data_IF_577214159096
#
_entry.id   IF_577214159096
#
_cell.length_a   1.000
_cell.length_b   1.000
_cell.length_c   1.000
_cell.angle_alpha   90.00
_cell.angle_beta   90.00
_cell.angle_gamma   90.00
#
_symmetry.space_group_name_H-M   'P 1'
#
loop_
_entity.id
_entity.type
_entity.pdbx_description
1 polymer ?
#
# COMPACT_ATOMS: atom_id res chain seq x y z
N UNK A 1 -38.84 -45.60 -34.19
CA UNK A 1 -39.61 -44.82 -33.32
C UNK A 1 -38.94 -44.39 -32.00
N UNK A 2 -39.44 -42.99 -31.78
CA UNK A 2 -39.04 -42.25 -31.18
C UNK A 2 -39.88 -42.02 -29.55
N UNK A 3 -38.56 -42.28 -28.79
CA UNK A 3 -38.65 -41.70 -27.55
C UNK A 3 -37.60 -42.05 -26.93
N UNK A 4 -36.54 -41.14 -26.70
CA UNK A 4 -35.63 -41.15 -25.79
C UNK A 4 -34.93 -39.38 -25.59
N UNK A 5 -35.40 -38.49 -25.43
CA UNK A 5 -34.80 -37.40 -25.12
C UNK A 5 -35.76 -36.36 -24.67
N UNK A 6 -36.15 -36.57 -23.51
CA UNK A 6 -37.22 -35.54 -22.66
C UNK A 6 -36.50 -36.04 -20.96
N UNK A 7 -35.36 -35.56 -20.81
CA UNK A 7 -35.25 -35.80 -19.23
C UNK A 7 -34.04 -34.34 -19.05
N UNK A 8 -33.51 -34.57 -19.61
CA UNK A 8 -32.26 -33.45 -19.17
C UNK A 8 -31.97 -31.85 -19.33
N UNK A 9 -33.14 -31.38 -19.51
CA UNK A 9 -33.57 -29.87 -19.35
C UNK A 9 -33.76 -29.38 -17.56
N UNK A 10 -33.84 -30.31 -16.67
CA UNK A 10 -34.52 -29.86 -15.54
C UNK A 10 -33.82 -29.83 -14.35
N UNK A 11 -32.42 -29.79 -15.08
CA UNK A 11 -31.47 -29.79 -13.47
C UNK A 11 -30.51 -28.19 -13.69
N UNK A 12 -30.76 -27.10 -14.39
CA UNK A 12 -30.06 -26.05 -14.64
C UNK A 12 -30.71 -24.68 -14.15
N UNK A 13 -31.77 -25.41 -13.00
CA UNK A 13 -32.47 -24.07 -12.38
C UNK A 13 -31.89 -23.93 -10.47
N UNK A 14 -30.29 -24.70 -10.62
CA UNK A 14 -29.83 -23.73 -9.20
C UNK A 14 -29.26 -22.70 -9.91
N UNK A 15 -30.06 -21.49 -10.21
CA UNK A 15 -29.76 -20.32 -9.97
C UNK A 15 -29.06 -20.11 -8.76
N UNK A 16 -28.20 -19.74 -8.28
CA UNK A 16 -27.42 -19.29 -7.41
C UNK A 16 -28.21 -17.94 -7.11
N UNK A 17 -28.98 -17.64 -6.15
CA UNK A 17 -29.37 -16.58 -5.26
C UNK A 17 -28.28 -15.81 -4.98
N UNK A 18 -27.29 -15.40 -5.83
CA UNK A 18 -26.32 -14.28 -4.71
C UNK A 18 -27.33 -13.23 -3.88
N UNK A 19 -27.21 -13.53 -2.72
CA UNK A 19 -27.84 -12.40 -1.67
C UNK A 19 -27.22 -11.46 -1.88
N UNK A 20 -27.75 -10.30 -2.17
CA UNK A 20 -27.25 -8.99 -2.12
C UNK A 20 -27.08 -8.35 -0.61
N UNK A 21 -25.82 -9.76 -0.21
CA UNK A 21 -24.78 -8.92 1.01
C UNK A 21 -24.55 -7.85 0.70
N UNK A 22 -24.92 -6.05 1.00
CA UNK A 22 -24.25 -5.01 0.32
C UNK A 22 -22.86 -5.22 0.67
N UNK A 23 -22.22 -5.61 -0.41
CA UNK A 23 -20.95 -5.93 -0.56
C UNK A 23 -20.16 -4.27 -0.71
N UNK A 24 -19.33 -4.30 0.47
CA UNK A 24 -18.66 -2.90 0.86
C UNK A 24 -17.43 -2.60 -0.28
N UNK A 25 -18.05 -1.86 -1.31
CA UNK A 25 -17.03 -1.42 -2.24
C UNK A 25 -15.78 -1.26 -1.62
N UNK A 26 -14.49 -1.50 -1.81
CA UNK A 26 -13.36 -0.78 -1.25
C UNK A 26 -12.15 -0.87 -2.77
N UNK A 27 -11.34 0.30 -2.33
CA UNK A 27 -10.14 -0.08 -3.50
C UNK A 27 -8.46 0.52 -2.45
N UNK A 28 -7.97 0.14 -3.16
CA UNK A 28 -6.51 0.25 -2.14
C UNK A 28 -5.80 1.90 -2.93
N UNK A 29 -5.45 2.81 -2.42
CA UNK A 29 -4.96 3.60 -2.95
C UNK A 29 -3.70 4.01 -1.77
N UNK A 30 -2.42 4.74 -2.82
CA UNK A 30 -1.50 5.29 -2.19
C UNK A 30 -1.51 6.91 -1.87
N UNK A 31 -0.83 7.23 -0.28
CA UNK A 31 -1.22 8.41 -0.16
C UNK A 31 0.55 8.88 0.65
N UNK A 32 0.89 10.37 0.04
CA UNK A 32 1.83 10.75 -0.29
C UNK A 32 2.61 10.36 1.61
N UNK A 33 3.72 10.41 2.02
CA UNK A 33 4.90 10.34 2.78
C UNK A 33 5.20 11.91 3.37
N UNK A 34 4.62 12.80 4.35
CA UNK A 34 5.06 13.79 4.56
C UNK A 34 6.36 13.70 5.14
N UNK A 35 6.79 12.87 6.18
CA UNK A 35 7.59 13.34 6.67
C UNK A 35 8.84 11.56 6.75
N UNK A 36 10.27 12.16 7.17
CA UNK A 36 10.86 10.57 7.37
C UNK A 36 11.43 10.69 8.65
N UNK A 37 11.91 9.76 9.44
CA UNK A 37 13.15 9.67 9.96
C UNK A 37 14.26 8.61 9.87
N UNK A 38 15.05 8.34 8.78
CA UNK A 38 16.26 7.84 8.69
C UNK A 38 17.45 8.17 9.32
N UNK A 39 17.84 6.94 10.05
CA UNK A 39 18.97 7.24 10.42
C UNK A 39 20.68 8.01 9.44
N UNK A 40 21.19 8.92 9.94
CA UNK A 40 22.17 9.38 9.37
C UNK A 40 23.53 8.45 8.48
N UNK A 41 23.45 6.70 9.00
CA UNK A 41 24.39 5.55 9.01
C UNK A 41 23.57 4.72 9.08
N UNK A 42 24.17 3.27 8.27
CA UNK A 42 23.71 1.62 8.86
C UNK A 42 25.15 1.25 9.22
N UNK A 43 25.54 0.60 9.95
CA UNK A 43 26.33 -0.90 10.28
C UNK A 43 25.67 -2.14 9.75
N UNK A 44 26.85 -2.60 8.72
CA UNK A 44 26.72 -3.71 8.24
C UNK A 44 26.03 -4.93 9.06
N UNK A 45 24.57 -5.44 8.87
CA UNK A 45 24.02 -6.52 9.37
C UNK A 45 23.00 -6.13 10.71
N UNK A 46 23.12 -4.87 11.03
CA UNK A 46 22.53 -3.74 12.00
C UNK A 46 20.82 -3.80 11.53
N UNK A 47 19.75 -4.08 12.62
CA UNK A 47 18.41 -3.52 12.22
C UNK A 47 18.32 -2.15 12.65
N UNK A 48 17.44 -1.51 11.84
CA UNK A 48 16.80 0.04 11.88
C UNK A 48 15.63 0.04 11.88
N UNK A 49 14.86 0.79 12.77
CA UNK A 49 13.86 1.36 12.48
C UNK A 49 13.49 2.75 11.91
N UNK A 50 12.76 2.87 10.39
CA UNK A 50 12.69 3.67 10.24
C UNK A 50 11.27 4.34 10.40
N UNK A 51 10.97 5.18 10.34
CA UNK A 51 9.75 6.05 10.66
C UNK A 51 9.43 6.83 9.21
N UNK A 52 8.25 6.63 9.28
CA UNK A 52 7.22 7.75 7.85
C UNK A 52 6.11 8.13 8.71
N UNK A 53 5.29 9.28 8.36
CA UNK A 53 4.20 10.17 8.59
C UNK A 53 3.68 10.27 7.24
N UNK A 54 2.24 9.96 7.28
CA UNK A 54 1.47 11.02 6.10
C UNK A 54 0.03 11.03 6.84
N UNK A 55 -0.88 11.71 5.76
CA UNK A 55 -2.10 12.16 6.38
C UNK A 55 -3.12 11.33 6.00
N UNK A 56 -3.67 10.60 7.05
CA UNK A 56 -5.02 9.81 6.37
C UNK A 56 -5.89 10.98 6.50
N UNK A 57 -6.82 10.95 5.61
CA UNK A 57 -7.66 12.38 4.96
C UNK A 57 -9.06 11.79 5.38
N UNK A 58 -9.45 10.87 5.79
CA UNK A 58 -10.97 10.20 6.25
C UNK A 58 -10.98 8.94 7.14
N UNK A 59 -11.81 9.02 8.24
CA UNK A 59 -11.65 7.75 9.14
C UNK A 59 -12.20 6.25 7.83
N UNK A 60 -12.75 6.42 6.56
CA UNK A 60 -12.52 5.70 5.94
C UNK A 60 -11.15 4.82 4.87
N UNK A 61 -9.84 5.45 5.40
CA UNK A 61 -9.05 5.51 4.69
C UNK A 61 -8.06 4.46 5.93
N UNK A 62 -8.04 2.94 5.94
CA UNK A 62 -7.46 2.39 6.91
C UNK A 62 -6.19 1.98 6.21
N UNK A 63 -5.00 2.02 7.06
CA UNK A 63 -3.54 1.69 7.24
C UNK A 63 -3.64 0.35 6.49
N UNK A 64 -3.29 0.01 4.69
CA UNK A 64 -3.16 -1.48 4.52
C UNK A 64 -1.62 -1.60 4.89
N UNK A 65 -0.43 -1.27 4.16
CA UNK A 65 0.77 -1.49 4.07
C UNK A 65 1.85 -0.73 4.19
N UNK A 66 2.89 -0.64 4.07
CA UNK A 66 4.11 0.15 3.53
C UNK A 66 4.84 -0.38 2.33
N UNK A 67 4.50 -0.14 1.06
CA UNK A 67 5.04 -0.76 -0.02
C UNK A 67 6.63 -0.26 -0.49
N UNK A 68 6.74 -1.29 -0.80
CA UNK A 68 8.14 -1.29 -1.11
C UNK A 68 8.44 -2.21 -2.60
N UNK A 69 9.58 -1.37 -3.18
CA UNK A 69 9.96 -1.75 -4.71
C UNK A 69 11.72 -1.66 -4.20
N UNK A 70 12.61 -2.41 -4.86
CA UNK A 70 13.74 -2.68 -4.86
C UNK A 70 14.29 -2.30 -6.33
N UNK A 71 14.93 -0.95 -6.24
CA UNK A 71 15.46 -0.44 -7.13
C UNK A 71 17.01 -0.62 -7.10
N UNK A 72 18.33 -0.40 -8.21
CA UNK A 72 18.97 -0.41 -8.30
C UNK A 72 20.27 0.11 -7.07
N UNK A 73 19.86 1.07 -6.52
CA UNK A 73 20.73 2.04 -5.34
C UNK A 73 20.06 2.21 -4.27
N UNK A 74 18.69 1.65 -3.91
CA UNK A 74 18.26 1.31 -2.67
C UNK A 74 16.32 0.89 -3.12
N UNK A 75 15.36 1.91 -2.56
CA UNK A 75 14.37 1.45 -2.57
C UNK A 75 13.27 2.62 -3.04
N UNK A 76 12.50 2.25 -3.41
CA UNK A 76 11.42 3.30 -3.33
C UNK A 76 10.19 3.10 -2.42
N UNK A 77 9.69 3.87 -1.65
CA UNK A 77 8.86 3.32 -0.48
C UNK A 77 7.67 4.00 -0.65
N UNK A 78 6.28 3.72 -0.01
CA UNK A 78 4.92 4.34 -0.54
C UNK A 78 4.35 3.83 0.60
N UNK A 79 3.29 4.11 0.93
CA UNK A 79 2.30 4.27 2.02
C UNK A 79 0.96 3.96 0.98
N UNK A 80 0.43 2.73 1.58
CA UNK A 80 -1.07 1.79 1.00
C UNK A 80 -2.22 2.04 2.22
N UNK A 81 -3.16 3.06 1.58
CA UNK A 81 -4.59 2.66 2.26
C UNK A 81 -5.22 2.07 1.90
N UNK A 82 -6.30 1.04 2.09
CA UNK A 82 -7.55 0.60 1.79
C UNK A 82 -8.73 1.88 2.24
N UNK A 83 -9.38 1.84 0.99
CA UNK A 83 -10.42 3.19 0.79
C UNK A 83 -12.07 2.50 1.02
N UNK A 84 -12.51 2.37 2.06
CA UNK A 84 -14.07 1.91 1.65
C UNK A 84 -15.46 2.69 1.43
N UNK A 85 -15.57 2.57 0.45
CA UNK A 85 -16.66 3.18 -0.60
C UNK A 85 -18.41 2.91 -0.01
N UNK A 86 -19.50 3.16 0.63
CA UNK A 86 -20.49 2.72 0.80
C UNK A 86 -20.73 2.89 2.57
N UNK A 87 -19.97 3.31 3.12
CA UNK A 87 -20.12 3.89 4.75
C UNK A 87 -20.92 5.34 4.36
N UNK A 88 -21.92 5.36 4.64
CA UNK A 88 -22.66 6.50 4.90
C UNK A 88 -22.24 7.42 5.63
N UNK A 89 -20.96 8.42 5.78
CA UNK A 89 -20.39 8.87 6.55
C UNK A 89 -18.87 8.53 6.86
N UNK A 90 -18.25 8.85 5.98
CA UNK A 90 -16.79 9.04 6.45
C UNK A 90 -16.47 10.65 6.66
N UNK A 91 -16.05 10.59 8.19
CA UNK A 91 -15.52 11.94 8.60
C UNK A 91 -14.10 12.27 7.91
N UNK A 92 -13.71 13.73 7.36
CA UNK A 92 -12.97 14.31 7.07
C UNK A 92 -11.97 14.47 8.21
N UNK A 93 -10.71 13.36 8.79
CA UNK A 93 -10.15 14.13 9.60
C UNK A 93 -8.74 14.74 9.77
N UNK A 94 -8.09 14.17 8.38
CA UNK A 94 -6.86 14.43 8.45
C UNK A 94 -5.78 14.63 9.53
N UNK A 95 -5.86 13.50 9.35
CA UNK A 95 -5.05 13.17 11.01
C UNK A 95 -3.50 12.73 10.43
N UNK A 96 -2.80 13.01 10.89
CA UNK A 96 -1.49 12.74 11.17
C UNK A 96 -1.16 11.25 11.09
N UNK A 97 -0.94 10.51 10.54
CA UNK A 97 -0.27 9.04 11.49
C UNK A 97 1.00 8.66 11.23
N UNK A 98 1.55 8.34 11.76
CA UNK A 98 2.83 7.28 11.67
C UNK A 98 2.85 5.77 11.66
N UNK A 99 3.84 5.58 10.54
CA UNK A 99 4.11 4.23 10.83
C UNK A 99 5.92 4.20 10.62
N UNK A 100 6.24 2.78 10.81
CA UNK A 100 7.78 2.44 10.73
C UNK A 100 7.37 1.07 9.90
N UNK A 101 8.76 0.47 9.65
CA UNK A 101 9.26 -0.33 9.07
C UNK A 101 10.90 -0.95 9.53
N UNK A 102 10.86 -2.37 9.39
CA UNK A 102 12.39 -2.41 9.94
C UNK A 102 13.23 -3.07 8.96
N UNK A 103 14.27 -2.16 8.52
CA UNK A 103 15.42 -2.11 7.46
C UNK A 103 16.92 -3.14 7.72
N UNK A 104 17.36 -3.85 7.03
CA UNK A 104 18.64 -4.51 7.49
C UNK A 104 19.45 -4.50 6.48
N UNK A 105 20.53 -3.55 6.15
CA UNK A 105 21.47 -2.95 5.26
C UNK A 105 22.03 -4.72 5.44
N UNK A 106 22.01 -5.55 3.62
CA UNK A 106 22.47 -6.43 2.83
C UNK A 106 23.10 -6.44 2.47
N UNK A 107 23.97 -5.45 2.08
CA UNK A 107 25.14 -4.82 1.25
C UNK A 107 26.46 -4.36 1.58
N UNK A 108 27.40 -4.73 2.16
CA UNK A 108 28.76 -3.89 2.95
C UNK A 108 29.01 -3.14 1.88
N UNK A 109 29.25 -1.72 2.45
CA UNK A 109 30.24 -0.75 1.61
C UNK A 109 29.46 0.00 0.13
N UNK A 110 27.94 0.26 0.62
CA UNK A 110 27.29 0.77 -0.33
C UNK A 110 26.32 1.87 0.29
N UNK A 111 25.56 3.00 -0.52
CA UNK A 111 25.03 4.15 0.03
C UNK A 111 23.63 3.49 -0.30
N UNK A 112 22.59 3.32 0.56
CA UNK A 112 21.46 3.05 0.46
C UNK A 112 20.25 4.50 -0.28
N UNK A 113 19.89 4.23 -1.02
CA UNK A 113 19.32 5.61 -2.03
C UNK A 113 17.71 5.20 -1.42
N UNK A 114 16.94 5.99 -0.07
CA UNK A 114 15.77 5.63 -0.09
C UNK A 114 14.77 7.10 -1.11
N UNK A 115 13.68 6.67 -1.41
CA UNK A 115 12.67 7.69 -2.38
C UNK A 115 11.52 7.21 -2.01
N UNK A 116 10.87 8.40 -1.05
CA UNK A 116 9.56 7.71 -0.20
C UNK A 116 8.65 8.82 -0.98
N UNK A 117 7.20 8.19 -1.88
CA UNK A 117 6.84 8.72 -2.61
C UNK A 117 6.03 9.93 -2.49
N UNK A 118 6.02 10.96 -2.54
CA UNK A 118 5.33 12.35 -2.09
C UNK A 118 4.25 12.70 -2.75
N UNK A 119 3.35 12.32 -3.79
CA UNK A 119 2.48 12.25 -4.32
C UNK A 119 3.03 12.30 -6.01
N UNK A 120 2.02 13.37 -7.00
CA UNK A 120 2.75 13.83 -7.85
C UNK A 120 2.46 15.34 -8.52
N UNK A 121 3.23 16.05 -8.78
CA UNK A 121 3.15 17.34 -9.49
C UNK A 121 2.00 17.59 -10.64
N UNK A 122 1.59 19.02 -10.77
CA UNK A 122 0.81 19.15 -11.92
C UNK A 122 0.76 19.04 -13.07
N UNK A 123 2.09 17.87 -13.61
CA UNK A 123 2.70 18.06 -14.54
C UNK A 123 2.46 15.88 -14.62
N UNK A 124 1.44 15.38 -13.51
CA UNK A 124 1.62 14.40 -13.43
C UNK A 124 3.30 12.89 -13.29
N UNK A 125 3.74 14.16 -12.86
CA UNK A 125 5.46 13.45 -12.33
C UNK A 125 5.67 13.00 -10.89
N UNK A 126 6.21 12.05 -10.61
CA UNK A 126 5.95 11.47 -9.01
C UNK A 126 7.23 12.31 -8.81
N UNK A 127 6.37 12.68 -6.96
CA UNK A 127 7.71 13.54 -6.21
C UNK A 127 8.22 12.74 -5.36
N UNK A 128 9.38 12.54 -4.56
CA UNK A 128 9.49 12.17 -3.68
C UNK A 128 10.55 12.95 -2.30
N UNK A 129 10.55 12.10 -1.44
CA UNK A 129 11.45 12.24 -0.44
C UNK A 129 12.73 11.59 -0.77
N UNK A 130 14.08 11.96 -1.25
CA UNK A 130 15.35 11.39 -1.18
C UNK A 130 16.43 10.99 -0.16
N UNK A 131 16.38 10.11 0.37
CA UNK A 131 17.51 10.20 1.36
C UNK A 131 18.69 8.86 0.91
N UNK A 132 19.85 9.47 1.06
CA UNK A 132 21.20 9.10 0.68
C UNK A 132 22.10 8.40 1.93
N UNK A 133 22.09 7.49 2.70
CA UNK A 133 22.49 6.47 3.76
C UNK A 133 23.54 5.43 3.48
N UNK A 134 24.63 5.88 4.08
CA UNK A 134 25.72 5.13 3.88
C UNK A 134 25.90 3.91 4.76
N UNK A 135 26.40 2.43 4.18
CA UNK A 135 26.83 1.80 5.17
C UNK A 135 28.17 1.72 5.37
N UNK A 136 28.64 1.63 6.74
CA UNK A 136 29.63 1.56 7.61
C UNK A 136 30.15 0.50 7.97
N UNK A 137 31.50 -0.14 8.70
CA UNK A 137 31.77 -1.18 9.38
C UNK A 137 31.45 -0.80 10.84
#
# INVERSE_FOLDING_TARGET
MKKLFICLFALLSLACSVSDDEVQSSSVVMLPVESTIVPDEFVFGQEYEIFLTYIRPTECHIFKDIYSNIEPDGYMIAVMNTVFTGSNGCATTNEIVEKSFTFKPARDKNTYVFKFWHGSNDAGEDEYLIFEVPVVD
#
